data_IF_388174155949
#
_entry.id   IF_388174155949
#
_cell.length_a   1.000
_cell.length_b   1.000
_cell.length_c   1.000
_cell.angle_alpha   90.00
_cell.angle_beta   90.00
_cell.angle_gamma   90.00
#
_symmetry.space_group_name_H-M   'P 1'
#
loop_
_entity.id
_entity.type
_entity.pdbx_description
1 polymer ?
#
# COMPACT_ATOMS: atom_id res chain seq x y z
N UNK A 1 0.27 1.68 21.87
CA UNK A 1 -1.29 2.36 21.89
C UNK A 1 -2.09 0.89 21.96
N UNK A 2 -2.75 1.03 22.90
CA UNK A 2 -4.13 0.15 22.98
C UNK A 2 -5.10 -0.62 22.01
N UNK A 3 -4.60 -1.28 21.40
CA UNK A 3 -5.82 -1.56 20.25
C UNK A 3 -7.28 -2.09 20.31
N UNK A 4 -7.54 -2.34 21.45
CA UNK A 4 -8.62 -2.95 22.64
C UNK A 4 -10.09 -1.98 22.52
N UNK A 5 -9.78 -0.88 22.26
CA UNK A 5 -11.29 0.27 22.58
C UNK A 5 -12.22 0.38 21.48
N UNK A 6 -13.18 -0.34 21.10
CA UNK A 6 -13.56 0.33 20.41
C UNK A 6 -14.09 1.83 19.86
N UNK A 7 -13.77 2.19 18.58
CA UNK A 7 -14.07 3.67 18.57
C UNK A 7 -15.36 3.69 18.22
N UNK A 8 -16.03 4.56 18.56
CA UNK A 8 -17.46 5.14 17.92
C UNK A 8 -17.83 5.05 16.61
N UNK A 9 -19.17 4.58 16.08
CA UNK A 9 -19.28 5.10 14.95
C UNK A 9 -19.60 6.28 14.79
N UNK A 10 -19.02 7.31 13.64
CA UNK A 10 -18.95 8.88 13.08
C UNK A 10 -20.52 9.49 13.98
N UNK A 11 -21.36 8.40 13.72
CA UNK A 11 -22.72 9.86 14.55
C UNK A 11 -22.77 9.72 15.88
N UNK A 12 -21.86 9.12 16.67
CA UNK A 12 -21.67 8.64 17.99
C UNK A 12 -20.24 9.27 18.72
N UNK A 13 -20.08 9.39 18.15
CA UNK A 13 -18.46 10.62 18.21
C UNK A 13 -18.94 11.97 19.10
N UNK A 14 -18.75 11.95 20.18
CA UNK A 14 -18.96 13.16 20.97
C UNK A 14 -17.56 13.68 21.75
N UNK A 15 -17.80 15.14 22.15
CA UNK A 15 -17.10 15.82 22.76
C UNK A 15 -15.78 15.13 23.94
N UNK A 16 -16.72 14.38 24.65
CA UNK A 16 -15.90 13.70 26.23
C UNK A 16 -15.52 12.69 25.98
N UNK A 17 -15.85 12.13 24.49
CA UNK A 17 -14.61 10.73 24.01
C UNK A 17 -13.82 10.97 23.52
N UNK A 18 -13.70 12.17 22.62
CA UNK A 18 -12.24 12.66 22.09
C UNK A 18 -11.61 13.45 22.45
N UNK A 19 -11.94 14.11 23.48
CA UNK A 19 -11.10 14.95 24.36
C UNK A 19 -10.68 13.85 25.67
N UNK A 20 -11.03 12.72 25.67
CA UNK A 20 -10.39 11.73 26.55
C UNK A 20 -9.22 11.11 25.55
N UNK A 21 -9.76 10.75 24.50
CA UNK A 21 -8.82 10.30 23.20
C UNK A 21 -7.17 11.41 23.11
N UNK A 22 -7.64 12.53 23.00
CA UNK A 22 -6.73 13.32 22.76
C UNK A 22 -5.42 13.61 23.50
N UNK A 23 -6.21 13.34 25.26
CA UNK A 23 -5.64 13.96 26.57
C UNK A 23 -4.61 12.30 26.28
N UNK A 24 -5.23 11.25 26.09
CA UNK A 24 -3.88 9.96 26.48
C UNK A 24 -3.26 9.97 25.05
N UNK A 25 -3.26 10.16 24.35
CA UNK A 25 -2.60 10.45 23.44
C UNK A 25 -1.47 11.85 23.39
N UNK A 26 -1.18 12.24 24.71
CA UNK A 26 -0.88 13.15 24.66
C UNK A 26 -0.95 14.87 24.15
N UNK A 27 -1.97 14.77 23.57
CA UNK A 27 -2.08 16.17 22.42
C UNK A 27 -2.60 17.39 22.77
N UNK A 28 -3.86 17.06 24.38
CA UNK A 28 -4.35 17.85 25.27
C UNK A 28 -3.69 17.52 26.21
N UNK A 29 -3.25 18.85 27.16
CA UNK A 29 -3.07 18.94 28.60
C UNK A 29 -4.23 19.30 29.36
N UNK A 30 -4.55 20.42 29.49
CA UNK A 30 -5.86 20.55 30.83
C UNK A 30 -7.18 21.07 30.26
N UNK A 31 -7.17 21.55 28.50
CA UNK A 31 -8.34 21.75 27.65
C UNK A 31 -8.70 20.74 27.39
N UNK A 32 -10.21 21.67 26.89
CA UNK A 32 -11.16 20.64 26.59
C UNK A 32 -11.55 21.07 24.90
N UNK A 33 -12.26 20.36 24.10
CA UNK A 33 -12.74 20.43 22.97
C UNK A 33 -14.12 21.40 23.00
N UNK A 34 -13.93 22.62 22.20
CA UNK A 34 -15.63 23.60 22.10
C UNK A 34 -16.32 23.11 21.29
N UNK A 35 -16.15 22.40 19.92
CA UNK A 35 -17.05 22.62 19.49
C UNK A 35 -16.47 20.96 18.80
N UNK A 36 -17.47 19.90 18.16
CA UNK A 36 -16.89 19.20 16.91
C UNK A 36 -18.20 19.40 15.79
N UNK A 37 -17.37 18.83 14.62
CA UNK A 37 -18.13 18.47 13.30
C UNK A 37 -18.10 16.87 12.87
N UNK A 38 -18.67 16.38 12.49
CA UNK A 38 -18.07 15.29 12.27
C UNK A 38 -18.91 15.03 10.84
N UNK A 39 -18.26 14.76 9.48
CA UNK A 39 -18.73 15.04 8.22
C UNK A 39 -18.87 13.30 7.24
N UNK A 40 -19.50 12.92 7.19
CA UNK A 40 -19.22 11.64 6.56
C UNK A 40 -19.37 10.99 5.57
N UNK A 41 -18.94 10.21 4.46
CA UNK A 41 -19.29 10.04 3.39
C UNK A 41 -18.99 8.44 3.07
N UNK A 42 -19.64 8.11 2.16
CA UNK A 42 -19.23 6.50 1.56
C UNK A 42 -18.08 6.79 0.65
N UNK A 43 -17.29 5.37 0.82
CA UNK A 43 -16.46 5.33 0.05
C UNK A 43 -16.81 3.88 -0.85
N UNK A 44 -15.87 3.50 -1.67
CA UNK A 44 -15.81 2.32 -2.00
C UNK A 44 -15.70 1.12 -1.42
N UNK A 45 -15.05 0.66 -0.62
CA UNK A 45 -14.62 -0.20 0.04
C UNK A 45 -14.82 0.00 2.17
N UNK A 46 -15.41 1.80 2.42
CA UNK A 46 -15.00 2.11 3.38
C UNK A 46 -16.13 3.18 3.46
N UNK A 47 -16.02 3.13 5.15
CA UNK A 47 -17.44 4.70 5.38
C UNK A 47 -15.74 5.88 5.87
N UNK A 48 -15.97 6.80 5.50
CA UNK A 48 -14.79 7.62 5.51
C UNK A 48 -15.87 8.59 6.21
N UNK A 49 -15.33 9.49 7.48
CA UNK A 49 -15.10 10.41 8.47
C UNK A 49 -14.58 11.64 8.73
N UNK A 50 -14.88 12.87 8.49
CA UNK A 50 -13.74 14.03 8.46
C UNK A 50 -14.03 14.53 9.88
N UNK A 51 -13.73 14.41 11.07
CA UNK A 51 -13.93 14.86 12.59
C UNK A 51 -12.88 16.31 12.48
N UNK A 52 -13.94 17.08 12.74
CA UNK A 52 -13.41 18.83 12.20
C UNK A 52 -13.49 19.42 13.78
N UNK A 53 -12.32 20.11 14.39
CA UNK A 53 -12.44 20.09 16.05
C UNK A 53 -12.17 21.65 16.09
N UNK A 54 -12.41 22.48 17.39
CA UNK A 54 -12.22 23.60 17.76
C UNK A 54 -11.98 23.26 19.18
N UNK A 55 -11.10 23.76 20.11
CA UNK A 55 -10.45 24.18 20.86
C UNK A 55 -10.87 25.26 22.04
N UNK A 56 -11.29 24.80 23.40
CA UNK A 56 -11.17 25.85 24.20
C UNK A 56 -9.83 26.77 23.94
N UNK A 57 -10.19 28.55 24.24
CA UNK A 57 -8.64 28.87 24.06
C UNK A 57 -7.54 28.61 25.58
N UNK A 58 -6.29 28.64 24.56
CA UNK A 58 -5.12 27.90 24.88
C UNK A 58 -5.05 26.43 24.71
N UNK A 59 -5.69 26.14 23.73
CA UNK A 59 -5.53 24.88 23.38
C UNK A 59 -3.68 24.66 22.65
N UNK A 60 -3.05 23.68 22.88
CA UNK A 60 -1.67 23.71 21.97
C UNK A 60 -1.65 23.87 20.72
N UNK A 61 -0.73 24.24 20.12
CA UNK A 61 -0.51 25.06 18.70
C UNK A 61 -0.60 24.27 17.66
N UNK A 62 -0.34 22.62 18.19
CA UNK A 62 -0.08 21.89 17.13
C UNK A 62 -1.03 20.73 17.44
N UNK A 63 -2.17 20.96 18.18
CA UNK A 63 -3.11 20.16 18.40
C UNK A 63 -4.47 19.71 17.32
N UNK A 64 -4.59 18.80 16.46
CA UNK A 64 -4.80 18.66 15.41
C UNK A 64 -6.59 19.11 15.17
N UNK A 65 -6.60 19.68 13.72
CA UNK A 65 -7.79 20.86 14.05
C UNK A 65 -8.73 19.73 13.05
N UNK A 66 -8.26 18.97 12.43
CA UNK A 66 -9.01 18.30 11.82
C UNK A 66 -8.49 16.68 11.60
N UNK A 67 -9.27 15.51 11.87
CA UNK A 67 -9.25 13.94 11.99
C UNK A 67 -9.73 13.16 10.58
N UNK A 68 -9.10 12.15 10.22
CA UNK A 68 -10.22 11.21 9.59
C UNK A 68 -10.51 9.85 10.29
N UNK A 69 -11.91 9.49 10.26
CA UNK A 69 -12.10 7.91 10.87
C UNK A 69 -12.18 7.36 9.81
N UNK A 70 -11.59 6.47 8.98
CA UNK A 70 -11.86 5.16 8.28
C UNK A 70 -12.58 4.05 8.95
N UNK A 71 -13.87 3.88 8.14
CA UNK A 71 -14.01 2.06 9.54
C UNK A 71 -14.41 1.36 7.47
N UNK A 72 -14.17 0.19 8.47
CA UNK A 72 -13.87 -0.89 6.89
C UNK A 72 -15.26 -1.99 7.92
N UNK A 73 -16.47 -1.84 6.95
CA UNK A 73 -17.42 -3.16 7.80
C UNK A 73 -16.65 -4.57 7.34
N UNK A 74 -17.43 -5.33 8.55
CA UNK A 74 -17.95 -7.00 8.25
C UNK A 74 -17.89 -7.00 6.65
N UNK A 75 -17.32 -8.05 5.98
CA UNK A 75 -17.39 -8.21 4.41
C UNK A 75 -16.36 -9.17 4.44
N UNK A 76 -16.70 -10.61 4.26
CA UNK A 76 -16.29 -11.60 3.20
C UNK A 76 -15.19 -12.62 3.83
N UNK A 77 -14.66 -12.16 5.36
CA UNK A 77 -13.80 -13.10 5.44
C UNK A 77 -12.13 -13.13 4.68
N UNK A 78 -12.05 -11.68 4.03
CA UNK A 78 -10.96 -11.69 3.18
C UNK A 78 -10.03 -10.32 3.62
N UNK A 79 -10.18 -9.84 4.51
CA UNK A 79 -9.55 -8.90 4.89
C UNK A 79 -8.99 -9.31 6.66
N UNK A 80 -7.34 -8.66 6.38
CA UNK A 80 -6.79 -8.79 7.28
C UNK A 80 -6.27 -7.56 8.40
N UNK A 81 -6.32 -7.94 9.74
CA UNK A 81 -5.72 -6.64 10.47
C UNK A 81 -4.28 -5.80 9.61
N UNK A 82 -4.24 -5.97 8.49
CA UNK A 82 -2.77 -5.42 7.79
C UNK A 82 -2.75 -4.29 8.07
N UNK A 83 -3.44 -3.70 8.03
CA UNK A 83 -3.93 -1.76 7.55
C UNK A 83 -3.52 -1.43 8.88
N UNK A 84 -4.87 -2.06 10.07
CA UNK A 84 -4.58 -1.83 11.59
C UNK A 84 -3.27 -1.70 12.03
N UNK A 85 -2.53 -2.77 11.64
CA UNK A 85 -1.09 -2.98 12.35
C UNK A 85 -0.01 -1.68 11.63
N UNK A 86 -0.03 -1.64 10.12
CA UNK A 86 0.51 -0.73 9.77
C UNK A 86 0.36 0.46 10.17
N UNK A 87 -0.75 1.34 10.99
CA UNK A 87 -1.20 2.27 11.06
C UNK A 87 -0.64 2.37 13.21
N UNK A 88 -0.87 0.73 13.60
CA UNK A 88 -0.81 1.13 14.81
C UNK A 88 -0.13 0.52 15.51
N UNK A 89 0.95 -0.48 14.94
CA UNK A 89 2.10 -1.33 15.35
C UNK A 89 3.64 -1.47 14.36
N UNK A 90 3.21 -1.54 12.78
CA UNK A 90 4.28 -2.11 12.56
C UNK A 90 5.72 -0.73 12.09
N UNK A 91 5.49 0.64 11.97
CA UNK A 91 6.16 1.49 12.15
C UNK A 91 5.80 2.72 13.57
N UNK A 92 5.65 2.11 14.82
CA UNK A 92 5.55 2.73 15.80
C UNK A 92 6.86 3.11 15.99
N UNK A 93 7.75 2.76 16.19
CA UNK A 93 9.16 2.98 16.26
C UNK A 93 9.88 3.91 15.60
N UNK A 94 9.36 4.02 14.22
CA UNK A 94 10.00 4.72 12.86
C UNK A 94 9.68 5.90 13.42
N UNK A 95 10.74 6.46 13.66
CA UNK A 95 10.57 8.27 14.14
C UNK A 95 10.35 8.94 12.64
N UNK A 96 9.59 9.90 12.22
CA UNK A 96 8.67 10.48 11.20
C UNK A 96 8.60 9.38 10.15
N UNK A 97 8.21 8.46 10.31
CA UNK A 97 7.46 7.18 9.64
C UNK A 97 6.50 8.36 8.43
N UNK A 98 6.70 7.53 7.11
CA UNK A 98 5.57 8.43 6.25
C UNK A 98 4.43 7.93 5.81
N UNK A 99 3.55 7.75 7.53
CA UNK A 99 2.31 7.32 7.71
C UNK A 99 1.73 8.43 8.00
N UNK A 100 0.35 8.45 8.25
CA UNK A 100 -0.33 9.43 8.55
C UNK A 100 -0.35 9.13 10.14
N UNK A 101 -0.46 9.86 11.15
CA UNK A 101 -0.26 9.84 12.87
C UNK A 101 -1.50 8.80 13.02
N UNK A 102 -1.32 7.77 13.31
CA UNK A 102 -2.64 7.07 14.15
C UNK A 102 -2.93 7.46 15.27
N UNK A 103 -4.32 7.79 16.19
CA UNK A 103 -4.77 8.61 17.37
C UNK A 103 -5.12 7.01 17.94
N UNK A 104 -6.22 6.28 17.29
CA UNK A 104 -6.64 4.74 17.53
C UNK A 104 -6.92 3.77 16.54
N UNK A 105 -7.03 2.79 16.84
CA UNK A 105 -7.06 1.89 16.08
C UNK A 105 -7.96 0.50 16.81
N UNK A 106 -9.06 0.39 16.02
CA UNK A 106 -9.59 -0.98 16.75
C UNK A 106 -10.13 -1.56 15.80
N UNK A 107 -10.20 -3.84 15.91
CA UNK A 107 -10.36 -4.27 15.32
C UNK A 107 -11.00 -5.36 16.15
N UNK A 108 -12.59 -5.61 15.42
CA UNK A 108 -13.63 -6.73 15.92
C UNK A 108 -13.42 -7.72 16.01
N UNK A 109 -12.46 -8.54 16.62
CA UNK A 109 -12.28 -9.94 16.20
C UNK A 109 -13.55 -10.99 15.91
N UNK A 110 -14.83 -10.25 15.88
CA UNK A 110 -15.74 -10.83 16.41
C UNK A 110 -16.50 -11.38 14.80
N UNK A 111 -15.98 -10.09 14.03
CA UNK A 111 -17.08 -9.92 12.65
C UNK A 111 -15.84 -9.16 11.51
N UNK A 112 -14.61 -8.73 11.90
CA UNK A 112 -13.32 -8.66 11.33
C UNK A 112 -13.71 -7.15 10.40
N UNK A 113 -14.63 -6.69 11.24
CA UNK A 113 -14.63 -5.21 11.43
C UNK A 113 -13.07 -4.26 12.08
N UNK A 114 -12.98 -3.20 11.18
CA UNK A 114 -12.40 -2.04 11.84
C UNK A 114 -12.02 -0.98 11.84
N UNK A 115 -11.65 0.12 12.65
CA UNK A 115 -11.88 1.27 12.37
C UNK A 115 -10.44 1.81 12.58
N UNK A 116 -9.59 2.85 12.05
CA UNK A 116 -8.44 3.90 12.11
C UNK A 116 -9.11 5.43 12.32
N UNK A 117 -8.58 6.02 13.43
CA UNK A 117 -8.49 7.35 13.23
C UNK A 117 -7.21 7.98 13.40
N UNK A 118 -6.80 8.84 12.36
CA UNK A 118 -5.76 9.70 11.93
C UNK A 118 -5.58 10.83 11.75
N UNK A 119 -4.61 11.36 11.51
CA UNK A 119 -4.02 12.79 10.83
C UNK A 119 -4.89 12.79 9.54
N UNK A 120 -5.60 14.15 9.61
CA UNK A 120 -5.83 14.64 8.39
C UNK A 120 -5.15 15.58 7.81
N UNK A 121 -4.46 15.25 6.50
CA UNK A 121 -3.35 16.01 6.34
C UNK A 121 -4.16 16.42 4.58
N UNK A 122 -5.34 16.64 4.27
CA UNK A 122 -5.74 17.38 3.33
C UNK A 122 -5.67 18.54 3.18
N UNK A 123 -5.10 19.20 3.92
CA UNK A 123 -5.04 21.01 3.60
C UNK A 123 -3.74 20.75 3.30
N UNK A 124 -2.46 20.05 3.45
CA UNK A 124 -0.96 20.14 3.31
C UNK A 124 -0.52 19.04 1.79
N UNK A 125 -1.42 18.37 1.72
CA UNK A 125 -1.18 17.17 0.91
C UNK A 125 -2.15 16.62 -0.69
N UNK A 126 -1.76 16.97 -1.38
CA UNK A 126 -2.90 15.81 -2.67
C UNK A 126 -2.52 14.77 -3.05
N UNK A 127 -3.50 14.20 -3.42
CA UNK A 127 -3.43 12.61 -4.63
C UNK A 127 -3.00 13.10 -5.74
N UNK A 128 -2.25 13.94 -6.30
CA UNK A 128 -2.06 14.56 -7.40
C UNK A 128 -1.02 13.09 -7.66
N UNK A 129 -1.59 12.65 -9.24
CA UNK A 129 -1.59 11.80 -9.50
C UNK A 129 -0.01 11.75 -10.95
N UNK A 130 0.26 12.92 -11.38
CA UNK A 130 0.73 13.12 -12.60
C UNK A 130 2.49 12.84 -11.84
N UNK A 131 2.90 11.50 -12.26
CA UNK A 131 4.37 11.53 -11.98
C UNK A 131 5.48 12.25 -12.72
N UNK A 132 6.24 12.75 -11.59
CA UNK A 132 7.35 13.76 -12.71
C UNK A 132 8.59 13.36 -11.82
N UNK A 133 9.72 13.32 -12.20
CA UNK A 133 11.11 13.02 -12.39
C UNK A 133 10.97 13.58 -10.58
N UNK A 134 10.81 14.64 -9.65
CA UNK A 134 10.93 14.65 -8.46
C UNK A 134 10.27 13.81 -7.61
N UNK A 135 8.65 14.09 -8.00
CA UNK A 135 7.74 13.14 -7.32
C UNK A 135 8.00 11.53 -7.08
N UNK A 136 8.62 10.80 -8.15
CA UNK A 136 9.39 9.64 -8.64
C UNK A 136 10.88 9.27 -7.30
N UNK A 137 11.46 10.14 -7.32
CA UNK A 137 12.58 10.05 -6.12
C UNK A 137 12.36 10.51 -5.29
N UNK A 138 11.11 11.56 -3.99
CA UNK A 138 10.32 11.46 -3.20
C UNK A 138 9.90 10.09 -2.92
N UNK A 139 8.72 9.30 -3.67
CA UNK A 139 7.98 8.33 -3.24
C UNK A 139 8.99 7.21 -3.00
N UNK A 140 10.40 7.13 -4.12
CA UNK A 140 11.30 6.27 -3.69
C UNK A 140 12.31 6.21 -2.68
N UNK A 141 12.09 7.68 -1.96
CA UNK A 141 12.87 7.66 -0.41
C UNK A 141 12.20 7.13 0.23
N UNK A 142 11.00 7.77 -0.05
CA UNK A 142 9.99 7.71 1.35
C UNK A 142 9.69 6.03 1.45
N UNK A 143 9.48 5.04 0.37
CA UNK A 143 9.23 3.57 0.34
C UNK A 143 10.81 2.99 0.94
N UNK A 144 11.74 3.77 0.71
CA UNK A 144 12.98 3.22 1.03
C UNK A 144 13.08 2.78 2.35
N UNK A 145 12.58 4.08 2.87
CA UNK A 145 12.60 4.37 4.27
C UNK A 145 11.66 3.48 5.25
N UNK A 146 10.28 3.17 4.77
CA UNK A 146 9.84 2.22 5.60
C UNK A 146 10.21 0.76 5.46
N UNK A 147 10.78 0.52 4.40
CA UNK A 147 11.50 -0.97 4.23
C UNK A 147 12.52 -1.02 4.65
N UNK A 148 13.25 -0.10 4.80
CA UNK A 148 14.94 -0.27 5.76
C UNK A 148 14.43 -0.17 6.76
N UNK A 149 13.35 -0.01 7.64
CA UNK A 149 12.84 -0.10 9.20
C UNK A 149 12.20 -1.58 8.71
N UNK A 150 11.76 -1.92 7.82
CA UNK A 150 10.76 -3.83 8.13
C UNK A 150 12.10 -4.31 7.55
N UNK A 151 13.53 -4.18 6.97
CA UNK A 151 14.74 -5.04 6.51
C UNK A 151 14.68 -6.38 7.07
N UNK A 152 15.31 -7.61 6.79
CA UNK A 152 15.69 -8.67 6.92
C UNK A 152 14.67 -9.35 7.82
N UNK A 153 15.02 -10.86 8.19
CA UNK A 153 14.38 -11.81 8.67
C UNK A 153 13.81 -11.57 10.19
N UNK A 154 14.87 -11.00 10.76
CA UNK A 154 14.87 -10.76 12.34
C UNK A 154 13.35 -9.89 12.48
N UNK A 155 13.25 -8.66 11.51
CA UNK A 155 12.32 -7.95 11.68
C UNK A 155 11.29 -8.22 11.41
N UNK A 156 11.11 -8.81 10.29
CA UNK A 156 10.02 -9.53 9.74
C UNK A 156 9.23 -10.67 10.59
N UNK A 157 10.52 -11.16 11.06
CA UNK A 157 9.72 -12.56 12.35
C UNK A 157 8.60 -11.77 13.06
N UNK A 158 9.53 -10.78 14.24
CA UNK A 158 9.13 -9.95 15.04
C UNK A 158 7.29 -9.22 14.54
N UNK A 159 7.30 -8.83 13.23
CA UNK A 159 6.12 -8.17 12.82
C UNK A 159 5.05 -9.03 12.57
N UNK A 160 5.80 -9.78 11.47
CA UNK A 160 4.82 -10.24 10.69
C UNK A 160 4.70 -12.38 10.44
N UNK A 161 5.98 -12.43 11.76
CA UNK A 161 5.69 -13.98 11.61
C UNK A 161 7.02 -14.62 10.94
N UNK A 162 6.79 -14.53 9.35
CA UNK A 162 8.13 -15.23 8.56
C UNK A 162 8.16 -14.36 7.19
N UNK A 163 9.14 -14.34 6.82
CA UNK A 163 9.51 -14.27 4.78
C UNK A 163 8.25 -15.76 4.55
N UNK A 164 7.66 -14.70 3.48
CA UNK A 164 7.12 -15.48 2.81
C UNK A 164 6.80 -16.58 2.28
N UNK A 165 6.56 -17.97 3.35
CA UNK A 165 6.66 -19.45 3.24
C UNK A 165 5.86 -19.65 1.73
N UNK A 166 6.37 -20.67 1.03
CA UNK A 166 6.01 -21.31 -0.10
C UNK A 166 4.34 -21.35 -0.58
N UNK A 167 3.89 -21.25 0.88
CA UNK A 167 2.32 -21.78 1.40
C UNK A 167 1.40 -20.06 1.36
N UNK A 168 1.97 -19.10 1.56
CA UNK A 168 1.95 -17.95 1.09
C UNK A 168 1.75 -17.30 0.10
N UNK A 169 3.06 -18.02 -0.86
CA UNK A 169 3.07 -17.66 -2.32
C UNK A 169 1.89 -18.24 -3.19
N UNK A 170 1.99 -20.17 -3.24
CA UNK A 170 0.69 -20.79 -3.48
C UNK A 170 -0.50 -20.02 -3.20
N UNK A 171 -0.48 -19.41 -2.33
CA UNK A 171 -2.32 -18.81 -2.04
C UNK A 171 -2.47 -17.91 -2.86
N UNK A 172 -1.58 -17.07 -2.89
CA UNK A 172 -1.54 -15.80 -3.81
C UNK A 172 -1.52 -16.60 -5.58
N UNK A 173 -0.44 -17.11 -5.82
CA UNK A 173 -0.69 -17.53 -7.26
C UNK A 173 -1.94 -18.44 -7.52
N UNK A 174 -2.55 -19.07 -6.67
CA UNK A 174 -3.99 -19.84 -6.84
C UNK A 174 -4.86 -19.05 -7.17
N UNK A 175 -4.87 -17.57 -6.68
CA UNK A 175 -6.03 -16.73 -5.93
C UNK A 175 -5.79 -15.70 -7.29
N UNK A 176 -4.84 -15.57 -8.06
CA UNK A 176 -4.82 -14.54 -9.21
C UNK A 176 -5.01 -15.69 -10.31
N UNK A 177 -4.48 -17.09 -10.10
CA UNK A 177 -4.41 -17.63 -11.41
C UNK A 177 -6.26 -17.94 -11.77
N UNK A 178 -7.61 -17.70 -10.83
CA UNK A 178 -8.16 -17.78 -11.27
C UNK A 178 -9.21 -16.92 -12.03
N UNK A 179 -8.64 -15.70 -12.09
CA UNK A 179 -8.37 -14.84 -13.10
C UNK A 179 -8.21 -15.01 -14.88
N UNK A 180 -7.35 -15.91 -15.02
CA UNK A 180 -6.72 -16.23 -16.17
C UNK A 180 -7.53 -16.28 -17.26
N UNK A 181 -8.34 -17.72 -17.41
CA UNK A 181 -8.90 -18.21 -18.33
C UNK A 181 -9.85 -16.85 -18.91
N UNK A 182 -10.54 -16.00 -17.75
CA UNK A 182 -11.19 -14.76 -18.00
C UNK A 182 -10.97 -13.71 -18.44
N UNK A 183 -9.54 -13.27 -18.38
CA UNK A 183 -8.72 -12.39 -18.83
C UNK A 183 -7.83 -12.68 -20.22
N UNK A 184 -7.96 -13.70 -20.53
CA UNK A 184 -7.52 -14.45 -21.94
C UNK A 184 -8.71 -14.52 -22.86
N UNK A 185 -9.97 -14.66 -22.31
CA UNK A 185 -11.41 -14.58 -23.60
C UNK A 185 -11.73 -12.77 -23.08
N UNK A 186 -11.38 -12.42 -21.85
CA UNK A 186 -12.20 -10.83 -22.22
C UNK A 186 -11.49 -10.42 -23.36
N UNK A 187 -9.78 -10.71 -23.29
CA UNK A 187 -9.19 -9.94 -24.28
C UNK A 187 -8.64 -10.68 -25.75
N UNK A 188 -9.77 -11.67 -25.94
CA UNK A 188 -9.49 -13.12 -26.99
C UNK A 188 -8.69 -12.14 -28.66
N UNK A 189 -9.59 -11.00 -28.72
CA UNK A 189 -9.70 -10.39 -29.79
C UNK A 189 -8.77 -8.70 -29.84
N UNK A 190 -8.48 -8.66 -28.74
CA UNK A 190 -8.29 -7.04 -28.21
C UNK A 190 -6.20 -7.45 -28.05
N UNK A 191 -5.57 -8.04 -27.85
CA UNK A 191 -4.28 -7.98 -27.57
C UNK A 191 -3.40 -9.08 -28.84
N UNK A 192 -2.27 -8.45 -28.97
CA UNK A 192 -1.63 -9.55 -30.06
C UNK A 192 -1.26 -10.78 -29.41
N UNK A 193 -0.87 -11.54 -30.47
CA UNK A 193 -0.83 -13.43 -29.94
C UNK A 193 0.51 -13.12 -29.08
N UNK A 194 1.71 -12.81 -29.66
CA UNK A 194 2.71 -12.64 -28.15
C UNK A 194 2.22 -12.01 -26.80
N UNK A 195 1.20 -10.93 -27.00
CA UNK A 195 0.98 -11.22 -25.52
C UNK A 195 0.26 -12.17 -24.96
N UNK A 196 -0.39 -12.80 -25.52
CA UNK A 196 -1.39 -14.09 -25.43
C UNK A 196 -0.46 -15.06 -24.82
N UNK A 197 0.44 -15.86 -25.53
CA UNK A 197 1.72 -16.56 -25.20
C UNK A 197 2.75 -16.00 -24.06
N UNK A 198 3.05 -14.90 -24.28
CA UNK A 198 4.09 -14.21 -22.74
C UNK A 198 2.77 -14.33 -21.89
N UNK A 199 2.00 -14.37 -21.38
CA UNK A 199 0.59 -14.15 -20.34
C UNK A 199 0.73 -15.53 -19.97
N UNK A 200 0.53 -16.54 -20.87
CA UNK A 200 0.36 -17.84 -20.29
C UNK A 200 1.48 -18.17 -20.13
N UNK A 201 2.78 -18.41 -20.43
CA UNK A 201 4.16 -18.23 -19.92
C UNK A 201 4.24 -17.84 -18.52
N UNK A 202 3.95 -16.55 -18.23
CA UNK A 202 3.89 -16.17 -16.91
C UNK A 202 3.72 -16.86 -16.37
N UNK A 203 2.18 -17.50 -16.17
CA UNK A 203 1.72 -17.74 -15.45
C UNK A 203 2.26 -19.88 -15.46
N UNK A 204 2.67 -19.91 -16.08
CA UNK A 204 3.43 -21.37 -16.07
C UNK A 204 4.87 -21.41 -15.57
N UNK A 205 5.33 -20.58 -15.69
CA UNK A 205 6.85 -20.31 -15.19
C UNK A 205 7.15 -19.35 -14.20
N UNK A 206 6.64 -18.08 -14.08
CA UNK A 206 6.89 -17.71 -13.29
C UNK A 206 6.67 -17.61 -11.46
N UNK A 207 6.04 -18.26 -11.63
CA UNK A 207 6.11 -19.19 -10.04
C UNK A 207 6.85 -19.36 -9.66
N UNK A 208 7.27 -20.53 -10.34
CA UNK A 208 8.96 -21.57 -9.90
C UNK A 208 10.31 -20.05 -9.49
N UNK A 209 10.23 -19.15 -10.28
CA UNK A 209 10.95 -18.04 -10.34
C UNK A 209 10.99 -17.66 -8.78
N UNK A 210 9.81 -16.83 -8.79
CA UNK A 210 9.83 -16.42 -7.40
C UNK A 210 9.41 -17.10 -6.40
N UNK A 211 9.60 -18.17 -6.29
CA UNK A 211 9.79 -19.71 -5.22
C UNK A 211 11.40 -19.56 -5.31
N UNK A 212 11.84 -19.92 -6.22
CA UNK A 212 13.29 -20.01 -6.27
C UNK A 212 14.18 -18.70 -5.48
N UNK A 213 13.57 -17.61 -5.66
CA UNK A 213 14.10 -16.18 -5.19
C UNK A 213 13.79 -16.30 -3.68
N UNK A 214 13.12 -17.23 -2.88
CA UNK A 214 12.87 -17.34 -1.53
C UNK A 214 13.57 -17.59 -0.91
N UNK A 215 14.49 -18.18 -1.36
CA UNK A 215 16.00 -19.21 -0.53
C UNK A 215 16.98 -18.32 -0.56
N UNK A 216 16.68 -16.97 -0.93
CA UNK A 216 17.77 -15.55 -0.57
C UNK A 216 17.09 -14.57 0.30
N UNK A 217 17.37 -14.92 1.41
CA UNK A 217 16.37 -13.55 2.51
C UNK A 217 16.66 -12.15 1.78
N UNK A 218 17.72 -11.76 0.97
CA UNK A 218 18.23 -10.38 0.68
C UNK A 218 16.87 -9.51 -0.05
N UNK A 219 16.61 -9.00 0.44
CA UNK A 219 15.78 -7.42 -0.41
C UNK A 219 14.30 -8.07 -0.14
N UNK A 220 14.13 -8.88 1.17
CA UNK A 220 12.73 -8.93 1.73
C UNK A 220 12.61 -8.15 2.47
N UNK A 221 11.30 -7.33 2.96
CA UNK A 221 10.66 -6.48 3.77
C UNK A 221 9.29 -6.74 4.24
N UNK A 222 9.08 -6.09 4.87
CA UNK A 222 7.28 -5.47 5.29
C UNK A 222 7.21 -4.54 3.60
N UNK A 223 5.98 -5.32 3.18
CA UNK A 223 5.77 -4.11 1.36
C UNK A 223 4.46 -3.60 2.10
N UNK A 224 4.18 -2.47 1.11
CA UNK A 224 3.01 -2.03 1.70
C UNK A 224 1.70 -2.31 0.65
N UNK A 225 1.96 -2.88 -0.48
CA UNK A 225 1.15 -3.91 -1.08
C UNK A 225 0.46 -3.28 -2.30
N UNK A 226 0.27 -1.86 -1.74
CA UNK A 226 -1.34 -1.35 -2.68
C UNK A 226 -0.28 0.25 -2.88
N UNK A 227 0.95 0.59 -2.79
CA UNK A 227 1.31 1.99 -3.50
C UNK A 227 0.52 2.30 -4.93
N UNK A 228 -0.16 2.33 -4.47
CA UNK A 228 -1.08 3.36 -6.44
C UNK A 228 -1.57 4.25 -5.71
N UNK A 229 -1.16 5.95 -7.21
CA UNK A 229 -1.17 7.26 -6.99
C UNK A 229 -2.55 7.37 -5.78
N UNK A 230 -3.68 6.89 -5.64
CA UNK A 230 -4.49 7.17 -4.49
C UNK A 230 -4.40 6.95 -2.99
N UNK A 231 -3.47 6.00 -2.81
CA UNK A 231 -2.75 5.50 -1.48
C UNK A 231 -1.44 6.91 -1.84
N UNK A 232 -1.17 7.31 -1.96
CA UNK A 232 0.16 8.66 -1.94
C UNK A 232 -0.24 10.04 -1.85
N UNK A 233 -0.06 10.47 -0.79
CA UNK A 233 -0.39 11.71 0.07
C UNK A 233 1.03 12.80 -0.64
N UNK A 234 0.86 13.11 -1.62
CA UNK A 234 2.37 14.28 -2.21
C UNK A 234 2.10 15.67 -1.63
N UNK A 235 2.64 16.60 -0.93
CA UNK A 235 2.73 17.40 -0.33
C UNK A 235 3.07 18.68 -1.36
N UNK A 236 1.70 19.51 -1.11
CA UNK A 236 1.56 20.55 -2.25
C UNK A 236 2.48 22.01 -1.86
N UNK A 237 3.48 21.67 -0.94
CA UNK A 237 4.21 23.30 -0.72
C UNK A 237 5.56 22.25 -0.28
N UNK A 238 5.69 21.64 -0.60
CA UNK A 238 7.05 20.63 -0.27
C UNK A 238 6.72 20.35 1.39
N UNK A 239 7.62 19.02 1.31
CA UNK A 239 7.64 18.20 2.62
C UNK A 239 7.65 17.13 2.71
N UNK A 240 7.14 15.94 3.41
CA UNK A 240 7.04 14.48 3.14
C UNK A 240 5.86 13.70 2.68
N UNK A 241 6.25 12.98 1.86
CA UNK A 241 5.51 12.03 1.17
C UNK A 241 4.80 11.12 2.11
N UNK A 242 3.31 10.75 2.27
CA UNK A 242 2.86 9.85 2.67
C UNK A 242 1.83 8.84 2.38
N UNK A 243 2.07 7.31 3.44
CA UNK A 243 1.66 6.41 2.12
C UNK A 243 -0.25 5.65 3.81
N UNK A 244 -1.04 5.31 2.20
CA UNK A 244 -2.45 5.53 3.06
C UNK A 244 -2.63 3.92 2.56
N UNK A 245 -3.46 3.33 3.25
CA UNK A 245 -3.90 2.20 3.04
C UNK A 245 -3.36 0.84 2.10
N UNK A 246 -2.46 0.30 3.43
CA UNK A 246 -2.14 -0.90 2.98
C UNK A 246 -2.57 -2.06 2.76
N UNK A 247 -2.21 -3.21 2.02
CA UNK A 247 -3.04 -4.22 1.07
C UNK A 247 -3.74 -5.03 2.23
N UNK A 248 -4.88 -4.72 2.66
CA UNK A 248 -5.50 -5.63 3.64
C UNK A 248 -6.09 -7.27 3.45
N UNK A 249 -5.86 -7.47 2.02
CA UNK A 249 -6.55 -8.83 1.75
C UNK A 249 -5.45 -10.04 2.32
N UNK A 250 -6.62 -11.26 2.77
CA UNK A 250 -5.70 -12.21 2.82
C UNK A 250 -4.99 -13.54 2.08
N UNK A 251 -5.08 -13.03 0.58
CA UNK A 251 -4.00 -13.51 0.05
C UNK A 251 -2.88 -12.69 -0.14
N UNK A 252 -2.97 -11.68 -0.30
CA UNK A 252 -2.13 -10.58 -0.42
C UNK A 252 -0.45 -10.58 -0.03
N UNK A 253 0.55 -10.72 -0.48
CA UNK A 253 2.26 -10.75 -0.02
C UNK A 253 2.15 -9.32 0.77
N UNK A 254 2.10 -9.29 2.04
CA UNK A 254 2.51 -8.33 3.20
C UNK A 254 3.94 -8.81 3.41
N UNK A 255 4.75 -8.95 3.25
CA UNK A 255 6.48 -9.26 3.12
C UNK A 255 6.57 -9.93 1.92
N UNK A 256 7.84 -9.29 1.00
CA UNK A 256 8.08 -9.44 -0.41
C UNK A 256 9.26 -8.84 -0.51
N UNK A 257 10.08 -8.59 -1.78
CA UNK A 257 10.38 -7.63 -2.57
C UNK A 257 10.48 -6.22 -1.91
N UNK A 258 11.18 -5.22 -1.60
CA UNK A 258 11.08 -4.51 -1.20
C UNK A 258 10.73 -3.36 -2.40
N UNK A 259 11.64 -3.78 -3.50
CA UNK A 259 11.44 -3.23 -5.00
C UNK A 259 9.97 -3.36 -5.63
N UNK A 260 8.80 -4.46 -5.26
CA UNK A 260 7.74 -4.67 -5.43
C UNK A 260 6.51 -3.78 -5.80
N UNK A 261 6.93 -2.64 -4.41
CA UNK A 261 6.38 -1.55 -4.56
C UNK A 261 6.51 -0.69 -5.63
N UNK A 262 7.80 -0.46 -5.94
CA UNK A 262 7.84 0.65 -7.16
C UNK A 262 7.52 -0.19 -7.98
N UNK A 263 7.71 -1.42 -8.80
CA UNK A 263 7.26 -2.16 -9.77
C UNK A 263 5.66 -2.07 -9.51
N UNK A 264 5.26 -2.28 -8.84
CA UNK A 264 3.54 -1.88 -9.08
C UNK A 264 3.02 -0.72 -9.79
N UNK A 265 3.94 0.47 -8.45
CA UNK A 265 3.42 1.82 -8.67
C UNK A 265 4.07 2.12 -10.44
N UNK A 266 5.38 1.95 -10.69
CA UNK A 266 5.92 2.75 -11.89
C UNK A 266 5.04 1.39 -13.18
N UNK A 267 4.85 0.29 -13.00
CA UNK A 267 4.57 -0.64 -13.77
C UNK A 267 3.30 -0.09 -14.41
N UNK A 268 1.70 -0.38 -13.17
CA UNK A 268 0.80 -0.58 -13.56
C UNK A 268 0.25 0.74 -13.68
N UNK A 269 0.79 2.22 -13.01
CA UNK A 269 0.41 3.86 -13.13
C UNK A 269 0.91 4.71 -13.66
N UNK A 270 2.23 4.26 -14.30
CA UNK A 270 2.73 5.05 -14.79
C UNK A 270 2.60 4.74 -16.46
N UNK A 271 2.19 6.10 -17.18
CA UNK A 271 2.46 5.54 -18.99
C UNK A 271 3.80 5.56 -18.97
N UNK A 272 4.13 4.40 -19.98
CA UNK A 272 5.08 3.88 -20.67
C UNK A 272 6.02 4.13 -20.88
N UNK A 273 5.59 5.34 -21.55
CA UNK A 273 7.21 6.58 -22.08
C UNK A 273 7.34 7.28 -20.78
N UNK A 274 6.72 7.43 -20.30
CA UNK A 274 7.34 8.23 -18.44
C UNK A 274 8.29 7.14 -17.79
N UNK A 275 7.31 6.19 -17.77
CA UNK A 275 7.86 4.65 -16.97
C UNK A 275 9.32 4.33 -17.68
N UNK A 276 9.74 4.50 -19.08
CA UNK A 276 11.09 4.30 -19.64
C UNK A 276 11.99 5.52 -19.21
N UNK A 277 11.55 6.70 -19.42
CA UNK A 277 12.67 7.97 -18.93
C UNK A 277 13.12 7.65 -17.46
N UNK A 278 11.84 7.33 -16.66
CA UNK A 278 12.02 8.08 -15.19
C UNK A 278 12.58 6.61 -14.21
N UNK A 279 12.38 5.12 -14.54
CA UNK A 279 12.16 4.25 -13.63
C UNK A 279 13.67 3.71 -13.43
N UNK A 280 14.89 3.93 -13.95
CA UNK A 280 16.29 3.79 -13.79
C UNK A 280 16.78 4.81 -12.16
N UNK A 281 16.56 6.01 -12.59
CA UNK A 281 16.61 6.79 -11.77
C UNK A 281 15.74 6.83 -10.53
N UNK A 282 14.53 6.76 -10.86
CA UNK A 282 13.69 6.42 -9.30
C UNK A 282 14.15 4.78 -8.67
N UNK A 283 14.88 3.84 -9.23
CA UNK A 283 15.49 2.83 -8.64
C UNK A 283 16.72 2.30 -8.15
N UNK A 284 17.55 3.82 -9.00
CA UNK A 284 18.77 4.24 -8.32
C UNK A 284 19.04 5.09 -6.95
N UNK A 285 17.89 6.34 -7.16
CA UNK A 285 17.52 6.91 -5.61
C UNK A 285 17.07 5.72 -4.38
N UNK A 286 15.83 5.15 -4.87
CA UNK A 286 15.58 3.78 -4.20
C UNK A 286 17.05 3.35 -3.50
N UNK A 287 17.94 2.45 -4.17
CA UNK A 287 18.92 1.68 -3.76
C UNK A 287 19.88 2.59 -3.26
N UNK A 288 20.57 3.69 -3.42
CA UNK A 288 20.82 4.78 -2.56
C UNK A 288 20.52 4.65 -0.83
N UNK A 289 18.76 5.01 -1.13
CA UNK A 289 18.62 5.06 -0.03
C UNK A 289 18.81 3.78 1.52
N UNK A 290 18.40 2.78 0.18
CA UNK A 290 18.43 1.47 1.05
C UNK A 290 20.10 1.28 1.77
N UNK A 291 20.86 1.83 1.12
CA UNK A 291 22.48 1.90 1.50
C UNK A 291 22.44 2.91 2.20
N UNK A 292 22.48 4.12 2.21
CA UNK A 292 22.88 5.66 3.35
C UNK A 292 21.35 5.21 4.58
N UNK A 293 20.57 4.18 4.68
CA UNK A 293 20.37 3.96 5.83
C UNK A 293 20.28 2.70 6.41
N UNK A 294 21.68 2.16 5.85
CA UNK A 294 22.40 1.14 6.14
C UNK A 294 21.92 -0.64 6.15
N UNK A 295 21.35 -0.75 4.62
CA UNK A 295 21.44 -2.12 4.27
C UNK A 295 23.10 -2.24 3.24
N UNK A 296 23.21 -3.27 3.66
CA UNK A 296 25.02 -3.32 3.58
C UNK A 296 24.97 -4.50 1.73
N UNK A 297 24.02 -5.27 2.43
CA UNK A 297 24.07 -6.78 1.44
C UNK A 297 22.95 -7.10 0.48
N UNK A 298 22.60 -5.93 0.11
CA UNK A 298 21.40 -5.43 -1.14
C UNK A 298 22.35 -4.79 -2.56
N UNK A 299 22.64 -5.52 -3.54
CA UNK A 299 23.87 -5.11 -4.19
C UNK A 299 22.45 -4.44 -5.38
N UNK A 300 23.18 -3.71 -6.42
CA UNK A 300 22.37 -2.98 -7.88
C UNK A 300 21.81 -3.97 -8.89
N UNK A 301 23.11 -4.48 -8.63
CA UNK A 301 22.22 -5.76 -10.00
C UNK A 301 21.13 -6.79 -8.98
N UNK A 302 21.30 -7.20 -7.91
CA UNK A 302 20.38 -7.71 -7.24
C UNK A 302 18.86 -7.14 -7.48
N UNK A 303 18.91 -5.51 -7.15
CA UNK A 303 17.99 -4.93 -6.99
C UNK A 303 16.96 -4.81 -8.42
N UNK A 304 17.97 -4.47 -9.67
CA UNK A 304 17.36 -5.19 -10.46
C UNK A 304 16.78 -5.98 -11.27
N UNK A 305 17.24 -7.56 -10.66
CA UNK A 305 16.90 -8.83 -11.13
C UNK A 305 15.70 -8.87 -10.16
N UNK A 306 15.61 -8.41 -9.18
CA UNK A 306 14.61 -8.34 -8.16
C UNK A 306 13.15 -7.88 -8.57
N UNK A 307 13.46 -6.31 -9.15
CA UNK A 307 12.66 -5.45 -10.08
C UNK A 307 12.02 -6.03 -11.32
N UNK A 308 13.13 -6.35 -12.06
CA UNK A 308 12.55 -7.69 -13.21
C UNK A 308 11.77 -9.06 -12.96
N UNK A 309 12.08 -9.36 -11.74
CA UNK A 309 11.05 -10.49 -10.93
C UNK A 309 9.69 -10.19 -11.08
N UNK A 310 9.67 -8.61 -10.33
CA UNK A 310 8.47 -8.13 -9.60
C UNK A 310 7.16 -7.15 -10.90
N UNK A 311 8.17 -7.53 -12.75
CA UNK A 311 6.90 -7.00 -13.18
C UNK A 311 5.94 -8.04 -13.90
N UNK A 312 6.24 -9.02 -13.96
CA UNK A 312 5.26 -10.41 -14.29
C UNK A 312 3.82 -10.36 -13.14
N UNK A 313 4.50 -9.90 -11.93
CA UNK A 313 3.50 -9.73 -11.03
C UNK A 313 2.28 -8.87 -11.26
N UNK A 314 2.51 -7.37 -11.96
CA UNK A 314 1.33 -6.79 -12.24
C UNK A 314 0.47 -7.45 -13.42
N UNK A 315 0.80 -8.27 -14.13
CA UNK A 315 0.27 -9.23 -15.10
C UNK A 315 -1.35 -9.88 -14.28
N UNK A 316 -0.26 -10.23 -12.93
CA UNK A 316 -1.53 -11.41 -11.70
C UNK A 316 -2.73 -10.30 -11.19
N UNK A 317 -2.11 -8.93 -10.83
CA UNK A 317 -3.05 -7.73 -10.56
C UNK A 317 -3.99 -7.68 -11.74
N UNK A 318 -3.75 -7.73 -12.95
CA UNK A 318 -4.86 -7.48 -13.73
C UNK A 318 -5.89 -8.91 -14.30
N UNK A 319 -5.00 -9.74 -13.80
CA UNK A 319 -5.83 -11.71 -13.95
C UNK A 319 -7.17 -11.23 -12.98
N UNK A 320 -6.54 -11.03 -11.70
CA UNK A 320 -6.90 -10.65 -10.17
C UNK A 320 -8.55 -9.69 -10.45
N UNK A 321 -8.59 -8.35 -11.25
CA UNK A 321 -9.73 -7.60 -11.68
C UNK A 321 -11.01 -8.71 -12.65
N UNK A 322 -10.43 -9.75 -13.33
CA UNK A 322 -10.92 -10.79 -13.97
C UNK A 322 -11.30 -11.82 -13.41
N UNK A 323 -11.54 -12.02 -11.92
CA UNK A 323 -12.32 -13.30 -11.17
C UNK A 323 -13.30 -13.18 -10.76
N UNK A 324 -14.24 -11.96 -10.65
CA UNK A 324 -15.20 -11.55 -10.40
C UNK A 324 -15.81 -10.80 -11.83
N UNK A 325 -17.29 -11.13 -12.22
CA UNK A 325 -17.96 -10.84 -13.46
C UNK A 325 -17.94 -9.43 -13.24
N UNK A 326 -18.33 -8.89 -12.35
CA UNK A 326 -18.86 -7.80 -11.88
C UNK A 326 -17.72 -6.37 -12.13
N UNK A 327 -16.99 -7.01 -11.58
CA UNK A 327 -15.45 -5.84 -11.74
C UNK A 327 -14.39 -6.37 -12.77
N UNK A 328 -14.57 -7.09 -13.52
CA UNK A 328 -13.94 -7.06 -14.51
C UNK A 328 -14.66 -6.86 -16.16
N UNK A 329 -16.11 -6.05 -15.48
CA UNK A 329 -16.99 -5.54 -16.71
C UNK A 329 -16.82 -4.02 -16.24
N UNK A 330 -16.95 -3.71 -14.78
CA UNK A 330 -17.15 -2.21 -14.32
C UNK A 330 -15.71 -1.86 -14.47
N UNK A 331 -14.86 -2.56 -14.23
CA UNK A 331 -13.22 -1.50 -14.04
C UNK A 331 -12.55 -2.24 -15.40
N UNK A 332 -13.01 -2.91 -16.46
CA UNK A 332 -12.43 -3.09 -18.05
C UNK A 332 -11.57 -1.73 -18.27
N UNK A 333 -11.51 -0.48 -18.17
CA UNK A 333 -11.01 0.38 -18.84
C UNK A 333 -9.87 0.63 -18.07
N UNK A 334 -9.72 0.21 -17.10
CA UNK A 334 -8.33 0.23 -15.81
C UNK A 334 -7.70 -1.08 -15.65
N UNK A 335 -7.89 -1.83 -15.62
CA UNK A 335 -7.33 -3.03 -15.66
C UNK A 335 -6.25 -3.66 -17.06
N UNK A 336 -7.50 -3.06 -18.32
CA UNK A 336 -6.72 -3.16 -19.59
C UNK A 336 -5.67 -2.32 -20.05
N UNK A 337 -5.96 -1.16 -19.62
CA UNK A 337 -4.61 0.48 -19.57
C UNK A 337 -3.35 -0.56 -18.81
N UNK A 338 -3.82 -1.04 -17.51
CA UNK A 338 -2.75 -1.65 -16.52
C UNK A 338 -2.02 -3.21 -17.33
N UNK A 339 -2.63 -3.98 -18.03
CA UNK A 339 -2.44 -4.81 -18.79
C UNK A 339 -1.31 -4.52 -19.70
N UNK A 340 -1.76 -3.02 -20.67
CA UNK A 340 -0.99 -2.64 -21.69
C UNK A 340 0.69 -2.03 -21.27
N UNK A 341 0.26 -1.72 -20.05
CA UNK A 341 1.68 -0.91 -19.76
C UNK A 341 2.54 -2.23 -19.10
N UNK A 342 1.54 -3.47 -18.55
CA UNK A 342 2.41 -4.42 -17.69
C UNK A 342 3.15 -5.19 -18.59
N UNK A 343 2.67 -5.27 -19.98
CA UNK A 343 2.81 -5.85 -21.15
C UNK A 343 4.16 -5.37 -21.87
N UNK A 344 4.19 -3.73 -21.69
CA UNK A 344 5.19 -3.02 -22.54
C UNK A 344 6.51 -3.26 -21.22
N UNK A 345 6.39 -3.21 -19.78
CA UNK A 345 7.52 -3.00 -19.27
C UNK A 345 7.85 -4.69 -19.24
N UNK A 346 7.48 -5.59 -19.59
CA UNK A 346 7.85 -7.22 -19.64
C UNK A 346 8.67 -7.26 -20.72
N UNK A 347 8.00 -6.43 -21.86
CA UNK A 347 9.02 -6.61 -23.05
C UNK A 347 10.32 -5.58 -23.21
N UNK A 348 10.37 -4.48 -22.78
CA UNK A 348 11.55 -3.10 -22.37
C UNK A 348 12.36 -3.97 -21.24
N UNK A 349 12.07 -5.39 -20.61
CA UNK A 349 12.90 -5.73 -19.45
C UNK A 349 13.71 -6.99 -19.70
N UNK A 350 13.24 -7.38 -21.00
CA UNK A 350 13.01 -8.81 -21.17
C UNK A 350 12.60 -9.80 -20.47
N UNK A 351 11.09 -9.86 -19.78
CA UNK A 351 10.93 -10.77 -18.50
C UNK A 351 10.85 -11.95 -19.36
N UNK A 352 11.18 -12.21 -21.04
CA UNK A 352 10.36 -13.08 -21.31
C UNK A 352 11.81 -14.72 -21.22
N UNK A 353 11.27 -15.88 -20.66
CA UNK A 353 11.94 -17.17 -20.55
C UNK A 353 13.68 -16.73 -20.96
#
# INVERSE_FOLDING_TARGET
MQLDEPIPHPNQIDKPWLTALLKKNGVLASNGIRHIQVDASPSTNAHIARIQIEYDAGAQRDAPRSLILKTVEAGAGFVRNSEVNYYARDYLDLADAPIPKCYAAHVDSDNGSYSILMEDLSSTHDKDTSPGFQYGLEVASALARLHVFGWGEERIQKLDGRISDNAKLDRYIAHVRQGLDWLLEATRTDIPDLWREAILDIFEHHPRKMWERTNDPTGFTIVHGDINPGNILYPVNGGKVYFLDRQPFTWSLTTWLGVSDLSYLMVQYWDTEQRRQLELSVLEQYHRQLIDNGVTDYGWDQLLADYKLCIPQVVYTVAEWCIQPEDRDRMRWLWRLELERAMHAFFDWGCAP
#
